data_IF_560345703394
#
_entry.id   IF_560345703394
#
_cell.length_a   1.000
_cell.length_b   1.000
_cell.length_c   1.000
_cell.angle_alpha   90.00
_cell.angle_beta   90.00
_cell.angle_gamma   90.00
#
_symmetry.space_group_name_H-M   'P 1'
#
loop_
_entity.id
_entity.type
_entity.pdbx_description
1 polymer ?
#
# COMPACT_ATOMS: atom_id res chain seq x y z
N UNK A 1 -75.66 39.98 13.37
CA UNK A 1 -75.99 38.77 12.68
C UNK A 1 -75.88 39.81 11.62
N UNK A 2 -74.18 38.69 11.21
CA UNK A 2 -73.84 38.73 9.61
C UNK A 2 -72.96 37.72 9.57
N UNK A 3 -72.85 36.56 9.09
CA UNK A 3 -71.86 35.33 9.30
C UNK A 3 -70.80 36.20 7.99
N UNK A 4 -69.53 35.24 8.05
CA UNK A 4 -68.55 35.08 7.09
C UNK A 4 -67.77 34.31 7.02
N UNK A 5 -67.56 33.06 7.32
CA UNK A 5 -66.38 32.63 7.70
C UNK A 5 -65.40 32.84 6.72
N UNK A 6 -64.19 32.07 7.34
CA UNK A 6 -62.96 32.30 6.69
C UNK A 6 -61.98 31.48 7.79
N UNK A 7 -62.01 30.38 7.20
CA UNK A 7 -60.81 29.15 7.34
C UNK A 7 -59.30 29.34 7.77
N UNK A 8 -58.86 29.24 9.06
CA UNK A 8 -57.76 29.21 9.17
C UNK A 8 -57.24 27.54 9.02
N UNK A 9 -56.29 27.58 8.16
CA UNK A 9 -55.47 26.16 7.74
C UNK A 9 -54.31 26.29 9.04
N UNK A 10 -54.60 25.39 9.76
CA UNK A 10 -53.10 24.50 10.19
C UNK A 10 -51.99 24.02 9.27
N UNK A 11 -51.09 25.18 9.34
CA UNK A 11 -49.50 25.17 8.71
C UNK A 11 -48.31 24.34 9.53
N UNK A 12 -48.85 22.63 9.63
CA UNK A 12 -47.97 21.94 9.69
C UNK A 12 -46.29 22.14 9.13
N UNK A 13 -45.46 22.72 9.37
CA UNK A 13 -43.82 22.87 9.35
C UNK A 13 -43.90 21.98 9.10
N UNK A 14 -43.56 21.00 8.16
CA UNK A 14 -42.65 19.97 8.30
C UNK A 14 -40.94 20.44 7.77
N UNK A 15 -40.53 20.43 9.07
CA UNK A 15 -38.79 20.85 9.16
C UNK A 15 -38.17 19.40 8.70
N UNK A 16 -38.17 18.83 7.30
CA UNK A 16 -37.26 17.78 6.85
C UNK A 16 -36.19 18.26 6.94
N UNK A 17 -35.50 17.55 8.55
CA UNK A 17 -34.28 17.61 8.07
C UNK A 17 -33.52 17.39 7.14
N UNK A 18 -33.26 17.51 6.57
CA UNK A 18 -31.96 16.83 5.60
C UNK A 18 -30.90 16.07 6.37
N UNK A 19 -30.98 14.93 7.38
CA UNK A 19 -29.93 14.71 7.19
C UNK A 19 -28.47 13.85 6.38
N UNK A 20 -27.71 14.69 6.13
CA UNK A 20 -27.14 14.54 4.86
C UNK A 20 -26.35 13.28 5.74
N UNK A 21 -26.26 11.90 5.33
CA UNK A 21 -25.45 10.94 5.41
C UNK A 21 -23.95 11.42 5.07
N UNK A 22 -23.48 12.12 6.49
CA UNK A 22 -21.83 12.21 6.94
C UNK A 22 -21.28 10.84 6.36
N UNK A 23 -20.97 10.35 5.39
CA UNK A 23 -20.64 9.33 4.96
C UNK A 23 -19.02 9.18 5.76
N UNK A 24 -18.90 8.57 6.62
CA UNK A 24 -17.48 8.52 7.22
C UNK A 24 -17.75 6.95 6.79
N UNK A 25 -16.35 6.97 6.20
CA UNK A 25 -15.95 5.79 5.41
C UNK A 25 -14.87 5.13 6.39
N UNK A 26 -15.82 4.10 6.90
CA UNK A 26 -15.52 2.88 7.94
C UNK A 26 -13.76 2.16 7.83
N UNK A 27 -12.64 2.09 9.10
CA UNK A 27 -11.38 1.10 8.55
C UNK A 27 -12.35 0.38 7.89
N UNK A 28 -13.28 -0.64 8.06
CA UNK A 28 -13.45 -1.92 7.45
C UNK A 28 -14.02 -1.97 5.94
N UNK A 29 -14.00 -0.56 5.55
CA UNK A 29 -14.02 -0.27 3.59
C UNK A 29 -12.62 -0.32 3.27
N UNK A 30 -11.39 0.49 4.02
CA UNK A 30 -10.17 0.56 3.84
C UNK A 30 -9.89 -1.38 3.46
N UNK A 31 -10.17 -1.98 4.77
CA UNK A 31 -9.35 -3.24 4.65
C UNK A 31 -10.18 -4.12 3.29
N UNK A 32 -11.76 -4.00 3.18
CA UNK A 32 -11.81 -4.80 2.13
C UNK A 32 -11.29 -4.05 0.80
N UNK A 33 -10.81 -2.69 0.61
CA UNK A 33 -10.45 -2.71 -0.94
C UNK A 33 -8.65 -3.50 -0.78
N UNK A 34 -8.19 -3.04 0.74
CA UNK A 34 -7.27 -3.88 0.32
C UNK A 34 -6.86 -5.50 -0.18
N UNK A 35 -7.95 -5.96 0.67
CA UNK A 35 -8.10 -7.74 0.49
C UNK A 35 -8.36 -7.40 -1.21
N UNK A 36 -9.64 -6.72 -2.01
CA UNK A 36 -9.79 -7.17 -2.83
C UNK A 36 -8.75 -7.00 -3.94
N UNK A 37 -7.48 -6.03 -3.68
CA UNK A 37 -6.38 -5.63 -4.41
C UNK A 37 -5.01 -6.62 -4.68
N UNK A 38 -4.98 -7.11 -3.24
CA UNK A 38 -3.88 -7.68 -2.99
C UNK A 38 -3.46 -8.62 -4.33
N UNK A 39 -2.65 -9.14 -4.68
CA UNK A 39 -2.48 -10.40 -5.98
C UNK A 39 -3.03 -10.08 -7.37
N UNK A 40 -4.04 -9.39 -7.07
CA UNK A 40 -4.93 -9.07 -8.66
C UNK A 40 -3.69 -8.65 -9.86
N UNK A 41 -3.36 -8.65 -11.01
CA UNK A 41 -2.60 -8.47 -12.13
C UNK A 41 -3.57 -6.27 -12.62
N UNK A 42 -2.35 -5.91 -12.60
CA UNK A 42 -2.80 -4.46 -13.08
C UNK A 42 -2.48 -4.84 -15.10
N UNK A 43 -3.10 -4.32 -15.41
CA UNK A 43 -3.71 -4.64 -16.98
C UNK A 43 -3.23 -3.06 -17.29
N UNK A 44 -2.19 -3.03 -18.36
CA UNK A 44 -1.26 -1.44 -18.85
C UNK A 44 -1.85 -1.87 -20.43
N UNK A 45 -3.00 -1.43 -20.82
CA UNK A 45 -2.81 -1.60 -22.26
C UNK A 45 -1.90 -1.32 -23.02
N UNK A 46 -1.74 -2.04 -24.07
CA UNK A 46 -0.49 -1.60 -25.39
C UNK A 46 -0.46 -0.65 -26.08
N UNK A 47 -1.59 0.26 -26.53
CA UNK A 47 -2.09 1.24 -27.49
C UNK A 47 -1.60 2.72 -26.25
N UNK A 48 -1.32 2.66 -25.33
CA UNK A 48 -0.89 3.70 -24.16
C UNK A 48 0.13 4.56 -24.71
N UNK A 49 0.22 6.05 -24.83
CA UNK A 49 1.05 7.09 -25.77
C UNK A 49 2.22 6.74 -24.50
N UNK A 50 3.61 6.72 -23.99
CA UNK A 50 4.11 6.99 -22.97
C UNK A 50 4.96 8.56 -23.55
N UNK A 51 5.10 9.40 -22.77
CA UNK A 51 5.13 10.69 -23.27
C UNK A 51 6.40 10.82 -22.66
N UNK A 52 7.34 11.63 -23.21
CA UNK A 52 8.69 11.99 -22.04
C UNK A 52 9.30 13.65 -22.81
N UNK A 53 8.99 14.49 -21.73
CA UNK A 53 9.01 16.11 -22.41
C UNK A 53 8.28 16.60 -23.51
N UNK A 54 7.17 15.74 -23.52
CA UNK A 54 6.47 16.07 -25.00
C UNK A 54 7.01 15.16 -25.93
N UNK A 55 7.69 14.43 -26.23
CA UNK A 55 8.03 13.71 -27.15
C UNK A 55 7.53 12.22 -27.19
N UNK A 56 7.24 11.89 -27.99
CA UNK A 56 6.32 10.26 -27.73
C UNK A 56 7.46 9.16 -27.57
N UNK A 57 7.56 8.44 -26.52
CA UNK A 57 8.91 7.67 -26.43
C UNK A 57 8.59 5.80 -26.36
N UNK A 58 9.18 5.07 -26.51
CA UNK A 58 8.91 3.82 -26.69
C UNK A 58 9.70 3.53 -25.43
N UNK A 59 9.03 3.27 -24.34
CA UNK A 59 9.53 3.05 -22.44
C UNK A 59 9.34 1.05 -22.44
N UNK A 60 10.36 1.35 -22.35
CA UNK A 60 9.85 -0.64 -21.97
C UNK A 60 10.28 -0.27 -20.40
N UNK A 61 8.62 -0.52 -19.59
CA UNK A 61 8.83 -0.48 -18.16
C UNK A 61 8.79 -2.18 -17.31
N UNK A 62 8.50 -3.08 -18.40
CA UNK A 62 8.53 -4.08 -18.13
C UNK A 62 9.44 -5.66 -17.54
N UNK A 63 10.90 -4.63 -17.55
CA UNK A 63 12.35 -5.40 -17.09
C UNK A 63 12.26 -5.20 -15.44
N UNK A 64 11.53 -4.58 -14.95
CA UNK A 64 12.06 -3.91 -13.55
C UNK A 64 11.46 -5.06 -12.23
N UNK A 65 12.27 -5.11 -11.28
CA UNK A 65 12.10 -6.00 -10.28
C UNK A 65 10.10 -5.42 -9.49
N UNK A 66 10.26 -4.56 -8.96
CA UNK A 66 9.07 -3.71 -8.68
C UNK A 66 8.61 -2.34 -9.93
N UNK A 67 7.48 -2.09 -9.74
CA UNK A 67 6.57 -1.30 -10.77
C UNK A 67 5.43 -0.44 -9.72
N UNK A 68 5.55 1.04 -10.11
CA UNK A 68 5.08 2.05 -9.08
C UNK A 68 4.10 2.11 -10.27
N UNK A 69 2.69 2.32 -9.96
CA UNK A 69 2.03 2.66 -10.66
C UNK A 69 0.57 3.64 -10.36
N UNK A 70 0.74 5.17 -10.47
CA UNK A 70 -0.03 5.58 -9.87
C UNK A 70 -1.17 6.09 -11.34
N UNK A 71 -2.57 6.24 -11.00
CA UNK A 71 -3.73 6.95 -11.88
C UNK A 71 -4.34 7.80 -11.24
N UNK A 72 -4.63 8.96 -11.89
CA UNK A 72 -5.09 10.01 -11.72
C UNK A 72 -6.26 10.67 -12.83
N UNK A 73 -7.19 10.30 -12.49
CA UNK A 73 -8.61 10.53 -12.96
C UNK A 73 -8.47 12.15 -13.57
N UNK A 74 -8.62 12.64 -14.17
CA UNK A 74 -9.00 13.93 -15.15
C UNK A 74 -9.55 14.92 -14.85
N UNK A 75 -10.14 15.11 -13.49
CA UNK A 75 -11.49 15.38 -12.54
C UNK A 75 -10.44 16.66 -11.37
N UNK A 76 -10.71 17.54 -11.62
CA UNK A 76 -10.70 18.53 -10.74
C UNK A 76 -8.97 19.25 -11.06
N UNK A 77 -7.73 19.50 -10.16
CA UNK A 77 -6.63 20.03 -10.68
C UNK A 77 -5.41 19.44 -10.99
N UNK A 78 -5.32 19.36 -12.35
CA UNK A 78 -4.60 18.30 -12.82
C UNK A 78 -2.68 18.70 -12.19
N UNK A 79 -2.39 19.81 -11.58
CA UNK A 79 -1.39 20.19 -11.52
C UNK A 79 -1.24 20.20 -9.85
N UNK A 80 -2.35 19.68 -9.12
CA UNK A 80 -2.52 19.49 -7.88
C UNK A 80 -2.67 17.83 -7.71
N UNK A 81 -3.45 17.62 -8.38
CA UNK A 81 -3.25 15.41 -8.24
C UNK A 81 -1.54 14.67 -9.32
N UNK A 82 -1.26 16.09 -10.39
CA UNK A 82 0.41 15.28 -10.49
C UNK A 82 1.13 15.23 -9.43
N UNK A 83 1.18 16.52 -8.84
CA UNK A 83 2.54 16.51 -7.69
C UNK A 83 3.90 16.12 -8.27
N UNK A 84 4.35 16.42 -9.34
CA UNK A 84 5.64 16.10 -10.21
C UNK A 84 6.86 16.20 -9.43
N UNK A 85 6.84 17.28 -8.60
CA UNK A 85 8.06 17.54 -7.82
C UNK A 85 8.05 16.69 -6.45
N UNK A 86 7.02 16.21 -6.03
CA UNK A 86 7.05 15.77 -4.81
C UNK A 86 7.31 13.96 -5.25
N UNK A 87 6.80 13.62 -6.49
CA UNK A 87 7.01 12.34 -7.21
C UNK A 87 8.15 12.14 -7.38
N UNK A 88 9.03 13.24 -7.86
CA UNK A 88 10.52 13.13 -8.66
C UNK A 88 11.47 12.72 -7.68
N UNK A 89 10.97 13.12 -6.25
CA UNK A 89 11.88 12.79 -4.99
C UNK A 89 11.63 11.59 -4.42
N UNK A 90 9.94 11.05 -4.62
CA UNK A 90 9.78 9.68 -4.25
C UNK A 90 10.44 8.61 -5.40
N UNK A 91 10.60 8.90 -6.17
CA UNK A 91 11.23 8.15 -7.05
C UNK A 91 12.39 7.73 -6.74
N UNK A 92 13.43 9.18 -6.65
CA UNK A 92 15.01 9.20 -6.63
C UNK A 92 15.19 8.56 -5.32
N UNK A 93 14.00 8.52 -3.91
CA UNK A 93 14.12 7.96 -3.00
C UNK A 93 14.00 6.46 -3.30
N UNK A 94 13.10 5.81 -4.18
CA UNK A 94 13.04 4.06 -4.27
C UNK A 94 14.04 3.68 -5.40
N UNK A 95 14.46 4.81 -6.49
CA UNK A 95 16.06 4.10 -6.88
C UNK A 95 16.90 4.17 -6.42
N UNK A 96 17.35 4.58 -4.98
CA UNK A 96 18.56 4.63 -4.40
C UNK A 96 18.58 3.56 -3.28
N UNK A 97 17.17 2.64 -3.48
CA UNK A 97 17.45 1.37 -2.45
C UNK A 97 17.80 0.33 -2.79
N UNK A 98 19.12 0.05 -2.60
CA UNK A 98 20.08 -1.45 -3.04
C UNK A 98 20.54 -1.22 -4.60
N UNK A 99 20.40 -2.54 -4.89
CA UNK A 99 20.27 -2.78 -6.25
C UNK A 99 18.98 -3.67 -7.17
N UNK A 100 17.81 -3.62 -6.30
CA UNK A 100 16.32 -3.65 -6.66
C UNK A 100 16.07 -2.73 -8.04
N UNK A 101 15.50 -2.93 -9.45
CA UNK A 101 15.14 -1.97 -10.21
C UNK A 101 13.56 -1.78 -10.15
N UNK A 102 13.33 -0.32 -10.25
CA UNK A 102 12.25 0.14 -9.63
C UNK A 102 11.88 0.75 -10.85
N UNK A 103 10.92 0.79 -11.78
CA UNK A 103 9.96 1.61 -13.06
C UNK A 103 8.82 2.08 -12.42
N UNK A 104 8.67 3.30 -13.09
CA UNK A 104 7.10 4.33 -12.49
C UNK A 104 6.58 5.14 -13.26
N UNK A 105 5.11 4.52 -13.40
CA UNK A 105 4.10 4.89 -14.16
C UNK A 105 3.27 5.93 -13.86
N UNK A 106 3.25 6.75 -14.06
CA UNK A 106 2.03 7.80 -14.13
C UNK A 106 1.34 8.02 -15.21
N UNK A 107 -0.23 7.92 -14.91
CA UNK A 107 -1.22 7.08 -16.07
C UNK A 107 -2.35 8.49 -15.77
N UNK A 108 -2.16 9.13 -16.55
CA UNK A 108 -3.59 10.35 -16.32
C UNK A 108 -4.34 10.50 -17.45
N UNK A 109 -5.50 10.25 -16.98
CA UNK A 109 -6.74 10.69 -17.92
C UNK A 109 -7.37 11.94 -17.98
N UNK A 110 -7.20 12.06 -19.56
CA UNK A 110 -7.48 13.35 -19.27
C UNK A 110 -8.15 13.91 -20.84
N UNK A 111 -8.93 14.52 -21.53
CA UNK A 111 -9.27 14.82 -22.90
C UNK A 111 -8.17 15.69 -23.44
N UNK A 112 -8.31 15.46 -24.85
CA UNK A 112 -7.41 16.66 -25.63
C UNK A 112 -6.87 17.76 -25.15
N UNK A 113 -7.86 18.70 -24.27
CA UNK A 113 -7.66 19.96 -23.95
C UNK A 113 -6.54 19.63 -22.58
N UNK A 114 -6.69 18.71 -21.71
CA UNK A 114 -5.49 18.69 -20.77
C UNK A 114 -4.41 17.79 -21.25
N UNK A 115 -4.73 17.33 -22.42
CA UNK A 115 -2.74 17.00 -23.02
C UNK A 115 -2.01 17.64 -23.20
N UNK A 116 -2.48 18.97 -23.30
CA UNK A 116 -1.16 20.01 -23.75
C UNK A 116 -0.76 20.52 -22.49
N UNK A 117 -1.49 20.54 -21.29
CA UNK A 117 -1.37 20.56 -19.59
C UNK A 117 -0.64 19.99 -19.64
N UNK A 118 -0.68 18.64 -19.79
CA UNK A 118 -0.01 17.56 -18.97
C UNK A 118 1.10 17.76 -19.55
N UNK A 119 1.67 17.79 -20.56
CA UNK A 119 3.22 18.38 -20.87
C UNK A 119 3.26 18.96 -20.65
N UNK A 120 2.98 20.66 -20.20
CA UNK A 120 3.49 22.17 -19.63
C UNK A 120 3.87 21.48 -18.53
N UNK A 121 3.61 20.74 -17.70
CA UNK A 121 3.23 20.58 -16.06
C UNK A 121 4.85 19.86 -16.54
N UNK A 122 4.67 18.78 -17.23
CA UNK A 122 5.75 17.65 -17.43
C UNK A 122 7.01 18.84 -17.56
N UNK A 123 7.23 19.84 -18.44
CA UNK A 123 8.05 19.90 -18.62
C UNK A 123 8.65 21.69 -17.40
N UNK A 124 7.71 22.03 -16.94
CA UNK A 124 7.75 23.01 -16.21
C UNK A 124 8.44 22.32 -14.68
N UNK A 125 8.12 21.49 -14.54
CA UNK A 125 9.15 20.67 -13.15
C UNK A 125 9.82 19.62 -13.65
N UNK A 126 10.56 19.68 -14.81
CA UNK A 126 11.57 18.72 -15.35
C UNK A 126 11.47 17.45 -14.94
N UNK A 127 10.17 16.88 -15.15
CA UNK A 127 9.96 15.73 -14.68
C UNK A 127 10.94 14.86 -15.46
N UNK A 128 11.42 13.54 -14.89
CA UNK A 128 12.53 12.84 -15.70
C UNK A 128 11.44 11.16 -16.13
N UNK A 129 10.48 11.18 -15.59
CA UNK A 129 10.11 10.03 -15.58
C UNK A 129 8.98 10.28 -16.72
N UNK A 130 8.36 8.90 -17.78
CA UNK A 130 7.60 8.84 -19.03
C UNK A 130 6.35 9.33 -18.10
N UNK A 131 4.67 9.84 -19.02
CA UNK A 131 3.83 10.03 -18.44
C UNK A 131 3.13 9.35 -19.71
N UNK A 132 2.02 8.57 -19.03
CA UNK A 132 0.85 7.97 -20.12
C UNK A 132 -0.11 9.25 -20.21
N UNK A 133 -0.56 9.53 -21.43
CA UNK A 133 -1.92 10.20 -21.51
C UNK A 133 -2.97 9.62 -21.35
N UNK A 134 -3.71 9.21 -20.97
CA UNK A 134 -5.08 8.39 -21.48
C UNK A 134 -6.18 8.95 -21.92
N UNK A 135 -6.34 9.66 -22.95
CA UNK A 135 -7.15 9.87 -23.69
C UNK A 135 -8.81 9.46 -23.88
N UNK A 136 -8.54 8.09 -23.50
CA UNK A 136 -9.89 7.13 -23.91
C UNK A 136 -10.54 6.06 -22.16
N UNK A 137 -9.51 6.65 -21.77
CA UNK A 137 -10.09 6.15 -20.10
C UNK A 137 -9.56 4.51 -20.24
N UNK A 138 -8.48 3.99 -21.15
CA UNK A 138 -8.77 2.34 -21.52
C UNK A 138 -7.90 2.21 -20.14
N UNK A 139 -7.17 2.66 -19.49
CA UNK A 139 -6.70 1.77 -17.95
C UNK A 139 -7.51 1.66 -17.23
N UNK A 140 -8.45 2.82 -16.68
CA UNK A 140 -9.47 2.46 -15.63
C UNK A 140 -10.85 1.54 -16.77
N UNK A 141 -10.97 1.73 -17.49
CA UNK A 141 -11.85 0.46 -18.32
C UNK A 141 -11.43 -1.31 -17.73
N UNK A 142 -9.82 -1.00 -17.89
CA UNK A 142 -9.47 -2.08 -18.14
C UNK A 142 -9.12 -3.36 -16.91
N UNK A 143 -8.96 -1.95 -15.85
CA UNK A 143 -8.95 -2.23 -14.50
C UNK A 143 -9.87 -1.41 -13.45
N UNK A 144 -10.37 -2.54 -13.14
CA UNK A 144 -12.05 -1.76 -12.40
C UNK A 144 -11.57 -1.24 -10.88
N UNK A 145 -10.74 0.07 -11.09
CA UNK A 145 -10.10 0.64 -10.35
C UNK A 145 -11.58 1.46 -9.23
N UNK A 146 -10.68 1.71 -7.99
CA UNK A 146 -11.26 2.47 -6.78
C UNK A 146 -11.52 4.06 -7.13
N UNK A 147 -12.57 4.32 -6.70
CA UNK A 147 -12.98 5.55 -7.29
C UNK A 147 -12.48 6.58 -5.69
N UNK A 148 -12.01 5.93 -4.81
CA UNK A 148 -10.94 6.93 -4.03
C UNK A 148 -9.59 7.34 -4.48
N UNK A 149 -9.10 8.62 -4.69
CA UNK A 149 -7.75 8.90 -4.97
C UNK A 149 -6.67 8.01 -4.08
N UNK A 150 -6.70 7.85 -2.76
CA UNK A 150 -6.04 6.59 -1.57
C UNK A 150 -6.00 5.53 -2.75
N UNK A 151 -6.22 4.88 -3.03
CA UNK A 151 -6.55 3.30 -3.53
C UNK A 151 -6.24 3.28 -5.10
N UNK A 152 -5.64 4.78 -5.64
CA UNK A 152 -5.75 4.77 -7.62
C UNK A 152 -3.84 4.74 -7.40
N UNK A 153 -3.31 4.29 -6.79
CA UNK A 153 -1.64 3.62 -6.64
C UNK A 153 -1.34 2.72 -5.94
N UNK A 154 -0.74 1.53 -6.80
CA UNK A 154 -0.44 0.70 -6.83
C UNK A 154 1.47 0.08 -6.85
N UNK A 155 1.91 -0.41 -6.04
CA UNK A 155 3.21 -1.18 -6.03
C UNK A 155 3.03 -2.66 -6.61
N UNK A 156 3.77 -2.71 -7.76
CA UNK A 156 3.88 -4.40 -8.19
C UNK A 156 4.64 -4.85 -8.32
N UNK A 157 4.88 -6.14 -8.06
CA UNK A 157 5.88 -7.25 -8.47
C UNK A 157 6.06 -7.03 -9.81
N UNK A 158 7.12 -8.23 -10.56
CA UNK A 158 7.04 -8.19 -11.99
C UNK A 158 6.71 -8.96 -12.82
N UNK A 159 5.75 -9.31 -12.49
CA UNK A 159 4.25 -10.19 -12.78
C UNK A 159 3.09 -8.98 -12.64
N UNK A 160 3.55 -8.17 -12.53
CA UNK A 160 2.13 -6.85 -12.47
C UNK A 160 1.32 -7.37 -11.58
N UNK A 161 1.71 -8.11 -10.31
CA UNK A 161 0.89 -8.24 -9.41
C UNK A 161 0.67 -7.34 -8.14
N UNK A 162 -0.71 -7.01 -6.99
CA UNK A 162 -0.70 -6.10 -6.38
C UNK A 162 0.27 -6.43 -5.19
N UNK A 163 1.38 -5.78 -4.74
CA UNK A 163 2.37 -5.99 -3.57
C UNK A 163 1.89 -4.94 -2.52
N UNK A 164 1.43 -4.23 -2.90
CA UNK A 164 1.09 -2.95 -1.74
C UNK A 164 0.36 -1.48 -2.66
N UNK A 165 -0.93 -1.06 -2.09
CA UNK A 165 -1.74 -0.32 -2.82
C UNK A 165 -2.20 0.98 -1.40
N UNK A 166 -1.69 2.19 -2.02
CA UNK A 166 -1.77 3.22 -1.20
C UNK A 166 -0.85 4.41 -2.04
N UNK A 167 -0.91 5.54 -2.34
CA UNK A 167 -0.55 6.63 -2.33
C UNK A 167 0.70 7.12 -1.17
N UNK A 168 2.17 6.91 -1.59
CA UNK A 168 3.52 7.35 -0.67
C UNK A 168 3.29 8.69 -0.67
N UNK A 169 2.73 9.53 -1.94
CA UNK A 169 3.21 10.99 -1.99
C UNK A 169 1.83 11.64 -0.57
N UNK A 170 1.11 11.10 -0.49
CA UNK A 170 -0.29 11.52 0.50
C UNK A 170 -0.28 11.15 2.49
N UNK A 171 0.72 9.46 2.27
CA UNK A 171 0.66 9.20 2.59
C UNK A 171 2.57 8.31 3.49
N UNK A 172 2.99 8.92 4.49
CA UNK A 172 4.37 8.35 4.48
C UNK A 172 4.61 6.90 5.37
N UNK A 173 3.48 6.36 5.95
CA UNK A 173 3.20 4.91 6.44
C UNK A 173 3.59 4.04 5.21
N UNK A 174 3.01 4.52 3.53
CA UNK A 174 2.64 4.02 2.66
C UNK A 174 4.31 3.66 2.10
N UNK A 175 4.56 5.07 2.05
CA UNK A 175 6.06 5.24 1.34
C UNK A 175 7.33 4.47 2.23
N UNK A 176 7.46 4.01 3.44
CA UNK A 176 7.93 3.12 4.38
C UNK A 176 7.41 2.19 3.97
N UNK A 177 6.45 1.54 3.88
CA UNK A 177 5.65 -0.24 3.20
C UNK A 177 6.24 -0.30 1.75
N UNK A 178 6.66 0.89 1.03
CA UNK A 178 7.16 0.33 -0.29
C UNK A 178 8.90 0.16 -0.12
N UNK A 179 9.16 1.59 0.72
CA UNK A 179 10.48 0.80 0.93
C UNK A 179 10.98 -0.19 1.46
N UNK A 180 9.99 -0.99 2.51
CA UNK A 180 10.84 -1.96 2.87
C UNK A 180 10.07 -3.28 1.96
N UNK A 181 9.29 -3.11 1.35
CA UNK A 181 9.14 -4.14 -0.02
C UNK A 181 10.52 -4.16 -1.01
N UNK A 182 10.88 -2.88 -1.44
CA UNK A 182 11.65 -2.88 -2.54
C UNK A 182 13.08 -2.87 -2.15
N UNK A 183 13.40 -2.61 -1.00
CA UNK A 183 14.99 -3.19 -0.64
C UNK A 183 14.61 -4.76 -0.25
N UNK A 184 13.71 -5.24 -1.18
CA UNK A 184 13.65 -6.14 0.23
C UNK A 184 13.61 -6.23 1.94
N UNK A 185 12.69 -6.70 2.54
CA UNK A 185 13.17 -7.22 3.84
C UNK A 185 14.50 -8.10 3.05
N UNK A 186 15.61 -7.56 2.83
CA UNK A 186 16.86 -8.45 3.39
C UNK A 186 16.55 -7.94 4.67
N UNK A 187 16.59 -8.94 5.34
CA UNK A 187 17.64 -9.30 6.55
C UNK A 187 18.76 -8.50 6.61
N UNK A 188 18.68 -7.75 7.67
CA UNK A 188 19.63 -7.32 8.40
C UNK A 188 19.87 -7.72 9.46
N UNK A 189 20.23 -9.46 9.00
CA UNK A 189 20.92 -10.56 9.97
C UNK A 189 20.47 -11.81 9.14
N UNK A 190 20.74 -12.23 7.93
CA UNK A 190 20.46 -13.50 7.52
C UNK A 190 21.23 -13.80 6.43
N UNK A 191 22.32 -15.18 6.10
CA UNK A 191 23.05 -15.25 5.14
C UNK A 191 22.16 -16.27 4.18
N UNK A 192 22.55 -16.27 2.83
CA UNK A 192 21.73 -17.30 2.03
C UNK A 192 21.04 -18.28 2.37
N UNK A 193 21.59 -19.11 3.30
CA UNK A 193 21.65 -20.54 4.49
C UNK A 193 20.16 -20.58 4.64
N UNK A 194 19.66 -19.76 4.83
CA UNK A 194 18.41 -19.69 5.65
C UNK A 194 17.10 -19.54 4.53
N UNK A 195 17.04 -18.51 3.70
CA UNK A 195 16.23 -18.61 2.50
C UNK A 195 15.63 -20.66 2.14
N UNK A 196 16.71 -20.79 2.21
CA UNK A 196 17.00 -22.58 1.15
C UNK A 196 15.79 -23.15 2.43
N UNK A 197 16.26 -23.14 3.57
CA UNK A 197 15.13 -24.25 4.30
C UNK A 197 14.16 -23.72 5.24
N UNK A 198 14.49 -22.40 5.58
CA UNK A 198 13.03 -21.99 6.12
C UNK A 198 12.70 -20.37 6.12
N UNK A 199 11.49 -20.04 5.86
CA UNK A 199 10.96 -18.54 5.36
C UNK A 199 9.70 -17.99 5.75
N UNK A 200 9.93 -16.87 4.88
CA UNK A 200 8.15 -16.20 5.32
C UNK A 200 7.85 -15.68 3.43
N UNK A 201 6.90 -15.33 3.16
CA UNK A 201 6.69 -14.61 2.24
C UNK A 201 6.21 -13.39 2.30
N UNK A 202 6.37 -13.25 3.41
CA UNK A 202 6.21 -11.80 4.27
C UNK A 202 6.97 -11.65 5.56
N UNK A 203 7.94 -11.09 5.85
CA UNK A 203 8.65 -10.76 6.74
C UNK A 203 8.53 -9.54 7.52
N UNK A 204 7.29 -7.94 7.09
CA UNK A 204 7.23 -6.66 7.63
C UNK A 204 5.84 -6.86 7.45
N UNK A 205 4.76 -6.39 8.29
CA UNK A 205 3.59 -5.88 8.72
C UNK A 205 3.08 -4.45 8.90
N UNK A 206 2.89 -3.64 7.94
CA UNK A 206 2.07 -2.30 8.45
C UNK A 206 1.27 -2.31 9.43
N UNK A 207 1.00 -2.19 10.63
CA UNK A 207 -0.28 -2.55 11.64
C UNK A 207 -1.44 -0.93 11.24
N UNK A 208 -0.57 0.15 10.78
CA UNK A 208 -1.71 1.18 10.60
C UNK A 208 -1.58 2.04 11.86
N UNK A 209 -2.53 2.90 12.49
CA UNK A 209 -2.91 3.19 13.41
C UNK A 209 -3.45 2.23 14.74
N UNK A 210 -2.88 2.89 15.53
CA UNK A 210 -3.32 1.77 17.16
C UNK A 210 -3.40 3.00 17.98
N UNK A 211 -4.02 2.70 19.09
CA UNK A 211 -4.09 3.30 20.38
C UNK A 211 -3.31 3.02 21.86
N UNK A 212 -2.95 3.62 22.56
CA UNK A 212 -2.22 3.69 23.97
C UNK A 212 -3.59 2.13 24.47
N UNK A 213 -2.56 0.88 25.11
CA UNK A 213 -3.66 -0.33 25.73
C UNK A 213 -4.57 -0.88 24.64
N UNK A 214 -4.43 -0.67 23.28
CA UNK A 214 -5.42 -1.57 22.15
C UNK A 214 -4.10 -2.30 21.36
N UNK A 215 -4.88 -3.71 22.32
CA UNK A 215 -3.81 -5.03 21.64
C UNK A 215 -3.83 -5.35 20.19
N UNK A 216 -3.18 -5.05 19.16
CA UNK A 216 -3.18 -5.35 18.03
C UNK A 216 -2.73 -6.69 17.69
N UNK A 217 -3.35 -7.45 17.05
CA UNK A 217 -3.01 -9.10 16.62
C UNK A 217 -3.02 -9.25 15.03
N UNK A 218 -1.83 -9.90 14.87
CA UNK A 218 -0.51 -9.48 13.45
C UNK A 218 -0.25 -11.12 13.26
N UNK A 219 0.01 -11.42 12.34
CA UNK A 219 -0.17 -13.15 11.79
C UNK A 219 1.10 -13.10 10.49
N UNK A 220 2.00 -13.95 10.60
CA UNK A 220 2.92 -14.40 10.26
C UNK A 220 2.77 -15.85 10.03
N UNK A 221 3.27 -15.86 8.34
CA UNK A 221 3.90 -17.58 8.24
C UNK A 221 5.30 -17.79 8.43
N UNK A 222 5.55 -19.29 8.64
CA UNK A 222 6.75 -19.68 8.57
C UNK A 222 6.26 -21.30 8.02
N UNK A 223 7.47 -20.96 6.99
CA UNK A 223 6.99 -22.07 6.39
C UNK A 223 8.46 -23.11 5.97
N UNK A 224 8.51 -23.93 6.36
CA UNK A 224 9.75 -25.20 5.89
C UNK A 224 10.07 -25.80 4.25
N UNK A 225 11.04 -25.24 3.91
CA UNK A 225 11.01 -25.37 2.38
C UNK A 225 12.33 -26.64 2.41
N UNK A 226 12.55 -27.32 3.20
CA UNK A 226 13.39 -28.45 3.63
C UNK A 226 12.67 -29.72 3.35
N UNK A 227 13.22 -31.40 3.27
CA UNK A 227 13.00 -32.37 2.93
C UNK A 227 12.87 -32.82 4.52
N UNK A 228 13.15 -31.98 5.58
CA UNK A 228 12.72 -32.50 7.53
C UNK A 228 12.37 -31.74 8.01
N UNK A 229 12.04 -32.01 8.89
CA UNK A 229 11.11 -31.39 10.25
C UNK A 229 11.87 -30.32 10.77
N UNK A 230 11.61 -28.96 10.96
CA UNK A 230 12.30 -28.25 11.59
C UNK A 230 12.17 -28.01 12.73
N UNK A 231 12.47 -27.59 13.94
CA UNK A 231 12.17 -27.00 15.55
C UNK A 231 12.54 -25.63 15.78
N UNK A 232 11.32 -24.94 15.91
CA UNK A 232 11.84 -23.47 16.36
C UNK A 232 12.21 -23.50 18.13
N UNK A 233 13.26 -23.04 18.08
CA UNK A 233 14.02 -23.34 19.60
C UNK A 233 13.44 -22.19 20.30
N UNK A 234 13.63 -20.84 19.39
CA UNK A 234 13.12 -19.57 20.60
C UNK A 234 12.33 -18.23 19.57
N UNK A 235 11.50 -18.14 19.97
CA UNK A 235 10.96 -16.23 19.47
C UNK A 235 11.14 -15.56 20.74
N UNK A 236 11.71 -13.88 19.97
CA UNK A 236 12.35 -12.95 20.68
C UNK A 236 11.44 -12.01 20.68
N UNK A 237 10.82 -10.99 21.19
CA UNK A 237 10.74 -9.35 20.60
C UNK A 237 11.38 -8.47 21.34
N UNK A 238 11.58 -7.63 20.59
CA UNK A 238 12.50 -6.11 20.74
C UNK A 238 11.87 -5.47 21.78
N UNK A 239 10.45 -5.42 22.43
CA UNK A 239 10.05 -5.03 23.72
C UNK A 239 9.06 -6.06 23.89
N UNK A 240 8.60 -5.35 25.23
CA UNK A 240 7.27 -5.85 26.52
C UNK A 240 6.06 -5.43 25.73
N UNK A 241 6.02 -4.54 24.97
CA UNK A 241 5.02 -4.19 24.37
C UNK A 241 4.49 -4.97 22.94
N UNK A 242 5.48 -6.09 22.63
CA UNK A 242 5.07 -7.20 21.75
C UNK A 242 5.05 -8.91 22.38
N UNK A 243 4.48 -9.27 22.25
CA UNK A 243 4.64 -10.96 23.07
C UNK A 243 4.22 -11.38 21.28
N UNK A 244 4.88 -12.78 21.28
CA UNK A 244 4.96 -13.50 20.04
C UNK A 244 5.20 -14.96 20.39
N UNK A 245 4.65 -15.62 19.57
CA UNK A 245 4.31 -17.14 20.09
C UNK A 245 3.55 -17.80 18.52
N UNK A 246 4.32 -19.22 18.11
CA UNK A 246 3.61 -20.20 17.28
C UNK A 246 2.48 -21.11 17.94
N UNK A 247 1.48 -21.15 16.69
CA UNK A 247 0.46 -22.50 16.98
C UNK A 247 1.41 -24.15 17.26
N UNK A 248 2.53 -24.30 16.98
CA UNK A 248 3.19 -25.51 16.59
C UNK A 248 5.13 -25.30 16.93
N UNK A 249 5.97 -25.79 17.50
CA UNK A 249 6.85 -25.47 18.07
C UNK A 249 7.99 -26.03 16.68
N UNK A 250 7.14 -27.53 16.10
CA UNK A 250 7.79 -27.85 14.61
C UNK A 250 7.13 -28.00 13.62
N UNK A 251 7.63 -27.14 12.79
CA UNK A 251 7.46 -27.38 11.58
C UNK A 251 7.98 -28.53 9.95
N UNK A 252 6.60 -29.10 9.96
CA UNK A 252 6.87 -30.60 9.12
C UNK A 252 7.49 -30.18 7.70
N UNK A 253 7.85 -30.84 6.94
CA UNK A 253 8.79 -30.83 5.99
C UNK A 253 7.98 -30.19 4.72
N UNK A 254 8.14 -29.34 3.99
CA UNK A 254 7.37 -28.38 3.28
C UNK A 254 6.11 -27.96 3.58
N UNK A 255 5.68 -27.53 4.80
CA UNK A 255 4.57 -27.30 5.34
C UNK A 255 4.60 -25.65 6.30
N UNK A 256 3.54 -25.33 6.29
CA UNK A 256 4.06 -24.07 7.29
C UNK A 256 3.15 -23.63 8.71
N UNK A 257 3.66 -22.79 9.48
CA UNK A 257 2.99 -22.56 10.82
C UNK A 257 2.65 -21.34 10.76
N UNK A 258 2.06 -21.19 11.75
CA UNK A 258 1.40 -19.81 12.04
C UNK A 258 2.24 -19.12 13.54
N UNK A 259 3.50 -17.55 13.09
CA UNK A 259 3.51 -17.03 14.35
C UNK A 259 2.40 -15.65 14.46
N UNK A 260 1.97 -15.84 15.36
CA UNK A 260 1.03 -15.27 16.45
C UNK A 260 1.55 -14.01 16.74
N UNK A 261 2.00 -12.74 16.46
CA UNK A 261 1.39 -11.37 17.42
C UNK A 261 0.84 -10.37 18.03
N UNK A 262 0.92 -10.18 19.41
CA UNK A 262 0.44 -9.19 19.90
C UNK A 262 0.96 -8.07 20.25
N UNK A 263 0.61 -7.27 19.58
CA UNK A 263 1.37 -5.58 19.82
C UNK A 263 0.26 -4.81 20.88
N UNK A 264 0.87 -4.59 22.15
CA UNK A 264 0.27 -3.58 23.07
C UNK A 264 1.05 -2.20 22.86
N UNK A 265 0.45 -1.38 22.88
CA UNK A 265 1.66 0.09 23.15
C UNK A 265 1.44 0.63 24.36
N UNK A 266 2.38 0.72 25.32
CA UNK A 266 2.70 1.03 26.72
C UNK A 266 2.64 2.60 26.72
N UNK A 267 2.66 3.10 28.00
CA UNK A 267 2.12 4.61 28.05
C UNK A 267 2.61 6.02 27.72
N UNK A 268 3.70 5.60 27.31
CA UNK A 268 5.34 6.30 26.56
C UNK A 268 5.28 6.50 25.34
N UNK A 269 4.71 5.45 24.46
CA UNK A 269 4.71 5.23 23.01
C UNK A 269 3.84 6.49 22.32
N UNK A 270 3.62 7.58 22.26
CA UNK A 270 3.59 7.83 20.77
C UNK A 270 4.25 8.51 19.63
N UNK A 271 3.63 8.07 18.47
CA UNK A 271 4.49 8.35 17.32
C UNK A 271 4.80 7.17 16.39
N UNK A 272 5.23 7.37 15.81
CA UNK A 272 5.76 5.96 14.47
C UNK A 272 6.79 4.95 15.53
N UNK A 273 6.33 3.43 15.25
CA UNK A 273 7.11 2.11 15.89
C UNK A 273 7.53 1.58 14.60
N UNK A 274 8.71 0.79 15.11
CA UNK A 274 9.23 -0.44 14.55
C UNK A 274 9.03 -1.29 15.75
N UNK A 275 9.06 -2.65 15.79
CA UNK A 275 9.32 -3.45 16.45
C UNK A 275 9.80 -4.97 15.79
N UNK A 276 10.57 -5.51 16.55
CA UNK A 276 11.29 -6.59 15.73
C UNK A 276 10.78 -8.01 16.72
N UNK A 277 10.92 -9.16 16.10
CA UNK A 277 10.67 -10.40 16.30
C UNK A 277 11.18 -11.54 15.43
N UNK A 278 12.24 -12.37 16.57
CA UNK A 278 13.37 -13.10 16.26
C UNK A 278 12.58 -14.29 16.52
N UNK A 279 12.82 -15.28 15.58
CA UNK A 279 12.55 -16.67 15.30
C UNK A 279 13.86 -17.19 15.39
N UNK A 280 14.28 -18.03 16.79
CA UNK A 280 15.66 -19.21 16.06
C UNK A 280 14.82 -20.46 16.25
N UNK A 281 15.94 -21.34 15.36
CA UNK A 281 15.31 -22.72 14.78
C UNK A 281 16.94 -23.80 15.35
N UNK A 282 16.36 -24.75 15.96
CA UNK A 282 17.35 -25.78 15.85
C UNK A 282 18.49 -26.35 15.36
N UNK A 283 19.40 -25.85 15.02
CA UNK A 283 20.67 -26.10 14.23
C UNK A 283 20.48 -25.55 13.42
N UNK A 284 19.77 -24.03 12.81
CA UNK A 284 20.19 -23.19 11.72
C UNK A 284 20.95 -21.83 12.71
N UNK A 285 21.69 -21.58 12.01
CA UNK A 285 22.41 -20.48 12.92
C UNK A 285 21.78 -19.14 12.92
N UNK A 286 20.87 -18.50 11.86
CA UNK A 286 20.61 -17.32 11.55
C UNK A 286 19.28 -17.12 11.81
N UNK A 287 18.44 -16.41 12.62
CA UNK A 287 17.22 -16.68 13.11
C UNK A 287 16.33 -16.10 11.86
N UNK A 288 14.80 -16.28 11.53
CA UNK A 288 13.76 -15.33 10.98
C UNK A 288 13.56 -14.22 12.14
N UNK A 289 13.93 -12.87 10.97
CA UNK A 289 13.23 -11.81 11.83
C UNK A 289 12.12 -11.23 10.61
N UNK A 290 11.31 -10.75 12.27
CA UNK A 290 10.04 -10.43 11.81
C UNK A 290 9.90 -8.89 12.03
N UNK A 291 9.19 -7.98 11.31
CA UNK A 291 8.82 -6.87 11.54
C UNK A 291 7.33 -6.28 11.45
N UNK A 292 6.87 -5.79 12.45
CA UNK A 292 5.63 -4.35 12.64
C UNK A 292 5.74 -3.03 12.63
N UNK A 293 5.56 -2.64 11.91
CA UNK A 293 5.50 -1.44 11.91
C UNK A 293 4.18 -0.60 12.16
N UNK A 294 4.25 1.15 12.45
CA UNK A 294 3.04 1.67 12.47
C UNK A 294 3.08 3.11 12.97
N UNK A 295 1.80 3.42 13.82
CA UNK A 295 1.96 4.56 14.21
C UNK A 295 1.09 4.50 16.03
N UNK A 296 0.92 4.85 16.70
CA UNK A 296 0.35 4.98 18.35
C UNK A 296 0.20 6.15 18.49
N UNK A 297 -1.49 6.51 18.73
CA UNK A 297 -2.16 7.59 18.91
C UNK A 297 -2.57 7.82 20.14
#
# INVERSE_FOLDING_TARGET
MKISARSVAVGFIAFVGCMLPSCVKSGDDAAAIVREWMGKEIVVPENLTFVLQGDTVNYNWQSADYRIVTYIDGEGCTECSMKLPIWQQMIDRFNSLGETDVSFLMIVETDSAGYDKVIELERKNKFSQPIVIDVNGLFSKSNSLSQELAYQTFLLDSDNRVVAIGNPVYNHNVSSLYEDIIRGSESIGMTDSVRSLVGSPILCRNIGMTHKGKTSKIYFEITNYSDQDIIIDRIATSCECTEAYSDNDTIQSKQSVTLFVNYTPDSVTEGEFEREIMVNFKGIEEPLVYRIIGFVK
#
